data_IF_357874544500
#
_entry.id   IF_357874544500
#
_cell.length_a   1.000
_cell.length_b   1.000
_cell.length_c   1.000
_cell.angle_alpha   90.00
_cell.angle_beta   90.00
_cell.angle_gamma   90.00
#
_symmetry.space_group_name_H-M   'P 1'
#
loop_
_entity.id
_entity.type
_entity.pdbx_description
1 polymer ?
#
# COMPACT_ATOMS: atom_id res chain seq x y z
N UNK A 1 -31.58 -18.11 11.73
CA UNK A 1 -30.69 -17.81 11.76
C UNK A 1 -29.18 -18.07 11.27
N UNK A 2 -29.34 -19.60 10.71
CA UNK A 2 -28.15 -20.35 10.29
C UNK A 2 -27.43 -19.95 9.35
N UNK A 3 -28.58 -19.01 7.89
CA UNK A 3 -27.77 -18.77 6.76
C UNK A 3 -26.61 -17.90 6.87
N UNK A 4 -26.60 -16.80 8.27
CA UNK A 4 -25.54 -15.90 8.78
C UNK A 4 -24.33 -16.73 8.97
N UNK A 5 -24.28 -17.98 9.30
CA UNK A 5 -23.05 -18.45 10.26
C UNK A 5 -22.60 -19.11 9.05
N UNK A 6 -21.18 -19.05 8.69
CA UNK A 6 -20.04 -19.37 7.90
C UNK A 6 -19.40 -20.46 8.05
N UNK A 7 -20.35 -21.44 8.63
CA UNK A 7 -19.54 -23.02 9.53
C UNK A 7 -18.00 -23.45 8.80
N UNK A 8 -17.96 -23.36 7.68
CA UNK A 8 -17.01 -23.85 6.73
C UNK A 8 -16.22 -22.88 6.56
N UNK A 9 -15.98 -21.49 7.24
CA UNK A 9 -14.82 -20.44 7.24
C UNK A 9 -14.22 -19.83 8.39
N UNK A 10 -13.41 -20.95 9.54
CA UNK A 10 -13.11 -20.68 10.66
C UNK A 10 -11.38 -20.46 10.46
N UNK A 11 -10.76 -20.59 9.40
CA UNK A 11 -9.84 -20.73 8.94
C UNK A 11 -9.56 -19.52 8.48
N UNK A 12 -10.29 -19.02 7.57
CA UNK A 12 -10.70 -17.92 6.83
C UNK A 12 -10.95 -16.50 7.61
N UNK A 13 -11.34 -16.61 8.49
CA UNK A 13 -11.27 -15.74 9.70
C UNK A 13 -10.73 -15.47 10.32
N UNK A 14 -9.41 -16.41 10.85
CA UNK A 14 -7.89 -16.39 11.16
C UNK A 14 -7.02 -15.94 10.68
N UNK A 15 -7.09 -16.11 9.14
CA UNK A 15 -6.09 -15.57 7.82
C UNK A 15 -6.67 -14.06 8.12
N UNK A 16 -7.70 -13.78 8.25
CA UNK A 16 -8.31 -12.54 7.58
C UNK A 16 -7.94 -10.99 8.99
N UNK A 17 -8.51 -11.71 9.81
CA UNK A 17 -7.91 -10.64 10.96
C UNK A 17 -6.36 -11.11 11.14
N UNK A 18 -5.56 -12.03 12.04
CA UNK A 18 -4.55 -11.81 11.80
C UNK A 18 -3.65 -10.77 10.34
N UNK A 19 -3.78 -11.54 9.52
CA UNK A 19 -3.03 -10.75 8.61
C UNK A 19 -3.52 -9.09 8.42
N UNK A 20 -4.94 -8.46 8.60
CA UNK A 20 -4.80 -7.64 8.96
C UNK A 20 -4.47 -6.50 9.68
N UNK A 21 -4.29 -7.16 10.95
CA UNK A 21 -3.87 -7.20 12.11
C UNK A 21 -1.66 -7.14 11.85
N UNK A 22 -1.71 -7.70 11.05
CA UNK A 22 -0.28 -7.77 10.51
C UNK A 22 0.54 -6.78 9.62
N UNK A 23 -0.97 -6.31 9.27
CA UNK A 23 -0.52 -4.95 7.89
C UNK A 23 -0.48 -3.71 9.09
N UNK A 24 -1.66 -4.13 9.68
CA UNK A 24 -1.28 -2.75 11.08
C UNK A 24 -0.10 -2.41 11.95
N UNK A 25 0.04 -3.72 12.39
CA UNK A 25 1.49 -3.25 12.81
C UNK A 25 2.49 -2.90 12.15
N UNK A 26 3.07 -3.34 10.46
CA UNK A 26 3.67 -2.93 10.01
C UNK A 26 3.70 -1.28 9.43
N UNK A 27 2.41 -0.84 9.26
CA UNK A 27 1.68 0.44 8.98
C UNK A 27 2.61 1.26 10.28
N UNK A 28 1.98 0.83 11.25
CA UNK A 28 2.28 2.04 12.68
C UNK A 28 3.91 2.12 13.12
N UNK A 29 4.78 0.91 12.12
CA UNK A 29 5.78 0.61 12.31
C UNK A 29 6.44 1.61 11.61
N UNK A 30 6.17 1.80 10.22
CA UNK A 30 6.26 2.83 8.96
C UNK A 30 6.23 3.87 9.68
N UNK A 31 5.09 3.81 10.31
CA UNK A 31 4.73 5.58 11.03
C UNK A 31 5.61 6.19 11.77
N UNK A 32 6.03 4.93 12.81
CA UNK A 32 6.98 5.23 14.14
C UNK A 32 8.34 5.68 13.65
N UNK A 33 8.89 5.36 12.41
CA UNK A 33 9.93 5.35 11.73
C UNK A 33 10.33 6.62 11.05
N UNK A 34 9.25 7.03 10.08
CA UNK A 34 9.19 7.85 8.74
C UNK A 34 8.49 9.19 9.43
N UNK A 35 7.46 9.02 9.99
CA UNK A 35 6.32 10.25 9.76
C UNK A 35 6.89 11.70 10.43
N UNK A 36 7.87 11.29 11.53
CA UNK A 36 8.44 12.55 12.27
C UNK A 36 9.16 13.53 11.24
N UNK A 37 9.68 12.93 10.39
CA UNK A 37 10.63 13.42 9.60
C UNK A 37 9.70 13.95 8.24
N UNK A 38 8.85 13.30 8.34
CA UNK A 38 7.85 13.49 6.76
C UNK A 38 6.74 15.01 7.20
N UNK A 39 6.28 14.50 8.31
CA UNK A 39 5.10 15.18 8.54
C UNK A 39 5.10 15.52 10.14
N UNK A 40 6.46 15.29 10.75
CA UNK A 40 6.23 15.50 12.58
C UNK A 40 6.03 16.90 12.50
N UNK A 41 6.52 17.54 13.61
CA UNK A 41 6.58 18.70 14.42
C UNK A 41 7.44 20.14 13.51
N UNK A 42 8.85 19.19 13.19
CA UNK A 42 9.70 19.62 12.69
C UNK A 42 9.97 18.85 11.19
N UNK A 43 8.95 18.36 10.60
CA UNK A 43 9.07 17.30 8.99
C UNK A 43 8.69 17.99 7.85
N UNK A 44 9.09 17.67 7.11
CA UNK A 44 8.81 18.49 5.90
C UNK A 44 7.70 19.31 5.23
N UNK A 45 6.20 18.48 5.56
CA UNK A 45 5.19 19.10 6.32
C UNK A 45 4.31 19.00 7.59
N UNK A 46 4.78 19.70 8.43
CA UNK A 46 4.44 20.04 9.48
C UNK A 46 3.25 19.29 10.01
N UNK A 47 2.86 18.45 10.66
CA UNK A 47 1.09 18.42 10.81
C UNK A 47 0.77 19.46 11.78
N UNK A 48 1.09 20.33 12.83
CA UNK A 48 0.59 21.16 13.41
C UNK A 48 -0.24 22.20 12.69
N UNK A 49 1.18 22.65 11.61
CA UNK A 49 0.85 23.49 11.05
C UNK A 49 -0.32 23.72 9.90
N UNK A 50 -0.73 21.86 9.67
CA UNK A 50 -1.97 21.59 8.65
C UNK A 50 -2.71 21.50 9.25
N UNK A 51 -2.75 21.03 10.51
CA UNK A 51 -4.15 21.42 11.56
C UNK A 51 -4.69 22.42 11.96
N UNK A 52 -4.16 23.45 12.05
CA UNK A 52 -4.34 25.22 12.65
C UNK A 52 -5.11 25.60 11.31
N UNK A 53 -4.07 25.35 9.65
CA UNK A 53 -4.75 26.13 8.76
C UNK A 53 -5.93 25.26 7.86
N UNK A 54 -5.79 24.03 7.75
CA UNK A 54 -6.95 22.98 6.95
C UNK A 54 -7.49 22.29 7.67
N UNK A 55 -7.40 22.00 8.81
CA UNK A 55 -7.52 21.15 9.69
C UNK A 55 -7.60 19.63 9.58
N UNK A 56 -7.63 18.79 9.97
CA UNK A 56 -7.74 17.16 9.40
C UNK A 56 -8.80 16.57 8.09
N UNK A 57 -8.53 15.94 6.92
CA UNK A 57 -9.31 15.81 6.13
C UNK A 57 -10.83 14.88 6.57
N UNK A 58 -10.43 14.26 8.10
CA UNK A 58 -11.63 13.68 8.59
C UNK A 58 -11.37 12.83 10.02
N UNK A 59 -11.97 12.50 10.81
CA UNK A 59 -11.84 12.46 12.04
C UNK A 59 -10.35 11.95 12.44
N UNK A 60 -9.96 12.79 13.62
CA UNK A 60 -8.54 12.43 14.06
C UNK A 60 -8.61 12.94 15.91
N UNK A 61 -8.21 11.92 16.28
CA UNK A 61 -7.34 12.13 17.64
C UNK A 61 -6.85 13.60 17.90
N UNK A 62 -5.66 13.63 16.46
CA UNK A 62 -5.03 14.82 16.76
C UNK A 62 -5.36 16.37 16.37
N UNK A 63 -6.79 15.90 16.27
CA UNK A 63 -7.66 17.32 16.07
C UNK A 63 -8.00 17.61 17.08
N UNK A 64 -8.48 16.86 17.83
CA UNK A 64 -9.23 16.85 19.60
C UNK A 64 -8.17 17.32 19.94
N UNK A 65 -6.87 16.15 20.67
CA UNK A 65 -6.18 16.55 21.53
C UNK A 65 -4.83 17.46 21.31
N UNK A 66 -4.76 17.91 20.14
CA UNK A 66 -3.63 18.29 19.86
C UNK A 66 -2.47 17.52 19.09
N UNK A 67 -1.48 17.49 18.18
CA UNK A 67 -0.44 16.98 17.65
C UNK A 67 1.03 17.40 18.63
N UNK A 68 1.12 16.51 18.52
CA UNK A 68 2.77 16.04 19.11
C UNK A 68 3.73 15.03 18.68
N UNK A 69 4.86 15.00 18.19
CA UNK A 69 5.67 13.66 17.52
C UNK A 69 5.55 12.94 19.02
N UNK A 70 5.86 12.91 20.50
CA UNK A 70 5.44 12.22 21.26
C UNK A 70 3.85 11.54 21.18
N UNK A 71 3.03 12.27 21.51
CA UNK A 71 1.58 11.62 21.26
C UNK A 71 1.18 10.82 20.01
N UNK A 72 1.86 11.01 18.71
CA UNK A 72 2.19 10.25 17.62
C UNK A 72 3.07 8.80 17.58
N UNK A 73 3.93 8.56 18.80
CA UNK A 73 4.89 7.88 19.33
C UNK A 73 4.25 7.20 20.31
N UNK A 74 3.12 7.53 21.12
CA UNK A 74 1.94 6.74 21.91
C UNK A 74 1.28 5.90 20.91
N UNK A 75 0.55 6.32 20.40
CA UNK A 75 -0.13 6.31 19.09
C UNK A 75 0.10 4.75 18.21
N UNK A 76 1.77 5.20 17.75
CA UNK A 76 2.29 4.15 17.03
C UNK A 76 2.59 2.84 18.60
N UNK A 77 2.76 3.39 19.29
CA UNK A 77 3.16 2.19 20.48
C UNK A 77 1.71 1.16 20.60
N UNK A 78 1.13 2.10 21.14
CA UNK A 78 -0.27 1.42 21.05
C UNK A 78 -0.92 0.34 20.14
N UNK A 79 -0.45 1.10 19.01
CA UNK A 79 -1.03 0.16 17.43
C UNK A 79 -0.60 -0.66 17.57
N UNK A 80 1.35 -1.15 17.65
CA UNK A 80 1.85 -1.83 17.65
C UNK A 80 1.73 -2.95 18.46
N UNK A 81 1.23 -2.62 19.93
CA UNK A 81 1.06 -3.21 20.70
C UNK A 81 -0.25 -4.25 20.31
N UNK A 82 -1.48 -3.44 20.24
CA UNK A 82 -2.36 -4.44 20.18
C UNK A 82 -2.81 -5.27 18.81
N UNK A 83 -2.05 -4.59 17.63
CA UNK A 83 -2.00 -5.87 16.71
C UNK A 83 -1.08 -7.03 16.85
N UNK A 84 0.06 -7.06 17.71
CA UNK A 84 0.71 -8.17 18.20
C UNK A 84 -0.15 -9.11 18.81
N UNK A 85 -0.61 -8.72 19.72
CA UNK A 85 -1.89 -9.28 20.59
C UNK A 85 -2.46 -9.80 19.94
N UNK A 86 -3.16 -9.22 18.94
CA UNK A 86 -4.36 -9.70 17.78
C UNK A 86 -3.34 -10.79 16.86
N UNK A 87 -2.63 -10.86 16.14
CA UNK A 87 -1.36 -11.36 15.75
C UNK A 87 -1.27 -12.86 16.35
N UNK A 88 -1.37 -12.78 17.51
CA UNK A 88 -1.15 -14.22 18.60
C UNK A 88 -2.36 -14.81 18.64
N UNK A 89 -3.44 -13.74 18.49
CA UNK A 89 -4.91 -14.51 18.74
C UNK A 89 -5.42 -14.54 19.74
N UNK A 90 -4.92 -13.97 20.74
CA UNK A 90 -5.43 -13.71 22.10
C UNK A 90 -6.47 -13.29 22.07
N UNK A 91 -6.92 -11.78 21.50
CA UNK A 91 -8.53 -11.64 21.63
C UNK A 91 -9.40 -12.69 21.03
N UNK A 92 -9.07 -13.47 20.16
CA UNK A 92 -9.76 -14.26 19.22
C UNK A 92 -10.25 -15.34 19.92
N UNK A 93 -9.35 -15.73 21.05
CA UNK A 93 -10.04 -16.82 21.90
C UNK A 93 -11.19 -16.23 23.38
N UNK A 94 -11.17 -15.32 22.91
CA UNK A 94 -11.85 -14.50 24.24
C UNK A 94 -13.40 -13.64 23.62
N UNK A 95 -13.89 -13.14 24.45
CA UNK A 95 -15.74 -13.00 23.47
C UNK A 95 -15.69 -12.23 22.31
N UNK A 96 -16.77 -12.10 21.30
CA UNK A 96 -16.69 -12.01 19.93
C UNK A 96 -16.11 -10.17 20.44
N UNK A 97 -16.75 -9.25 21.35
CA UNK A 97 -16.37 -7.83 21.13
C UNK A 97 -15.13 -7.73 21.57
N UNK A 98 -14.01 -8.38 22.35
CA UNK A 98 -12.68 -8.26 22.50
C UNK A 98 -12.10 -8.21 20.63
N UNK A 99 -11.91 -9.00 20.08
CA UNK A 99 -11.39 -8.87 18.64
C UNK A 99 -12.13 -7.73 18.09
N UNK A 100 -13.50 -7.12 18.12
CA UNK A 100 -14.17 -5.97 17.60
C UNK A 100 -13.40 -4.82 17.83
N UNK A 101 -13.34 -4.51 19.10
CA UNK A 101 -12.24 -3.72 20.30
C UNK A 101 -10.78 -3.28 19.87
N UNK A 102 -10.72 -4.63 19.78
CA UNK A 102 -8.72 -4.12 19.19
C UNK A 102 -8.87 -3.58 17.30
N UNK A 103 -9.77 -3.96 16.77
CA UNK A 103 -9.73 -3.14 15.39
C UNK A 103 -10.26 -2.26 15.54
N UNK A 104 -11.34 -1.96 16.16
CA UNK A 104 -11.62 -0.37 16.36
C UNK A 104 -10.52 0.54 16.74
N UNK A 105 -9.91 0.35 17.99
CA UNK A 105 -9.12 0.99 18.33
C UNK A 105 -7.95 0.91 17.03
N UNK A 106 -7.33 0.11 16.60
CA UNK A 106 -6.82 0.00 15.51
C UNK A 106 -6.80 1.42 14.50
N UNK A 107 -8.30 0.95 14.33
CA UNK A 107 -9.05 1.58 12.86
C UNK A 107 -8.92 3.03 13.46
N UNK A 108 -9.50 3.49 14.52
CA UNK A 108 -8.97 5.28 15.18
C UNK A 108 -7.89 5.26 14.82
N UNK A 109 -6.81 4.73 15.64
CA UNK A 109 -5.70 5.27 15.93
C UNK A 109 -5.02 5.06 14.37
N UNK A 110 -4.90 4.93 13.92
CA UNK A 110 -4.68 4.75 11.78
C UNK A 110 -5.19 5.72 11.09
N UNK A 111 -6.49 5.92 11.35
CA UNK A 111 -7.11 6.91 11.04
C UNK A 111 -6.66 8.49 11.22
N UNK A 112 -6.55 8.24 12.37
CA UNK A 112 -6.17 9.45 13.20
C UNK A 112 -4.71 9.83 12.52
N UNK A 113 -3.47 8.76 12.09
CA UNK A 113 -2.42 9.40 11.20
C UNK A 113 -2.90 9.67 9.66
N UNK A 114 -3.56 9.00 9.55
CA UNK A 114 -3.94 9.18 7.99
C UNK A 114 -4.37 10.76 7.59
N UNK A 115 -5.33 10.82 8.03
CA UNK A 115 -5.78 12.04 8.07
C UNK A 115 -5.22 13.54 8.60
N UNK A 116 -3.67 13.26 8.81
CA UNK A 116 -3.19 14.78 9.06
C UNK A 116 -1.79 14.50 8.26
N UNK A 117 -1.50 13.23 7.65
CA UNK A 117 -0.25 12.90 6.97
C UNK A 117 -0.47 13.17 5.40
N UNK A 118 -0.63 13.74 4.98
CA UNK A 118 -0.66 14.68 3.82
C UNK A 118 -0.88 13.54 2.96
N UNK A 119 0.36 14.56 1.66
CA UNK A 119 0.38 13.64 0.41
C UNK A 119 1.39 12.42 0.91
N UNK A 120 2.16 12.16 2.05
CA UNK A 120 2.72 11.03 2.41
C UNK A 120 1.89 9.81 3.01
N UNK A 121 0.77 10.30 3.33
CA UNK A 121 -0.26 9.06 3.77
C UNK A 121 -1.18 9.15 2.77
N UNK A 122 -1.41 9.73 1.41
CA UNK A 122 -2.29 9.97 0.34
C UNK A 122 -2.50 8.74 -0.75
N UNK A 123 -2.34 7.32 -0.25
CA UNK A 123 -2.08 6.00 -0.61
C UNK A 123 -3.65 5.30 -0.31
N UNK A 124 -3.56 4.57 -2.06
CA UNK A 124 -4.91 3.59 -1.87
C UNK A 124 -4.92 2.62 -1.00
N UNK A 125 -3.91 1.97 -0.40
CA UNK A 125 -3.68 1.03 0.82
C UNK A 125 -3.32 1.67 1.77
N UNK A 126 -4.04 2.89 2.20
CA UNK A 126 -3.85 3.48 3.31
C UNK A 126 -5.43 3.29 3.56
N UNK A 127 -6.06 3.69 2.90
CA UNK A 127 -7.31 3.64 3.11
C UNK A 127 -7.96 2.21 3.05
N UNK A 128 -7.32 0.91 1.92
CA UNK A 128 -8.07 -0.32 1.81
C UNK A 128 -7.98 -0.57 3.50
N UNK A 129 -6.51 -0.35 4.08
CA UNK A 129 -6.24 -0.78 5.51
C UNK A 129 -7.35 -0.58 6.67
N UNK A 130 -7.63 0.97 6.53
CA UNK A 130 -8.82 1.11 7.20
C UNK A 130 -9.69 0.46 7.35
N UNK A 131 -9.99 0.08 6.26
CA UNK A 131 -11.64 -0.14 5.67
C UNK A 131 -11.66 -1.91 5.97
N UNK A 132 -10.30 -2.45 5.45
CA UNK A 132 -10.62 -3.95 5.86
C UNK A 132 -10.20 -3.97 7.43
N UNK A 133 -9.31 -3.52 7.98
CA UNK A 133 -9.64 -3.23 9.65
C UNK A 133 -10.84 -2.97 10.26
N UNK A 134 -11.70 -2.43 9.64
CA UNK A 134 -13.39 -2.17 10.64
C UNK A 134 -13.86 -3.51 10.29
N UNK A 135 -13.93 -3.44 8.67
CA UNK A 135 -14.81 -4.79 8.11
C UNK A 135 -14.66 -6.50 8.81
N UNK A 136 -13.33 -6.64 9.32
CA UNK A 136 -12.25 -8.06 9.83
C UNK A 136 -12.92 -7.97 11.34
N UNK A 137 -12.79 -6.72 12.20
CA UNK A 137 -13.41 -6.50 13.82
C UNK A 137 -14.47 -7.23 13.81
N UNK A 138 -16.28 -7.31 12.69
CA UNK A 138 -16.65 -7.91 13.48
C UNK A 138 -16.87 -9.49 12.32
N UNK A 139 -16.17 -9.59 12.33
CA UNK A 139 -16.18 -11.60 11.91
C UNK A 139 -15.87 -12.33 13.58
N UNK A 140 -15.78 -11.69 14.28
CA UNK A 140 -16.16 -11.99 16.22
C UNK A 140 -14.25 -12.72 16.52
N UNK A 141 -14.80 -13.40 17.28
CA UNK A 141 -14.28 -14.19 18.42
C UNK A 141 -14.38 -16.16 17.73
N UNK A 142 -13.65 -17.20 18.53
CA UNK A 142 -13.80 -18.11 18.62
C UNK A 142 -15.42 -18.85 18.97
N UNK A 143 -15.87 -17.80 19.91
CA UNK A 143 -17.47 -18.11 20.47
C UNK A 143 -18.18 -17.71 19.92
N UNK A 144 -17.87 -17.49 18.64
CA UNK A 144 -18.92 -16.85 17.57
C UNK A 144 -19.16 -17.75 16.21
N UNK A 145 -19.79 -18.42 15.23
CA UNK A 145 -19.87 -18.63 14.26
C UNK A 145 -19.42 -17.58 13.13
N UNK A 146 -17.91 -17.32 12.33
CA UNK A 146 -18.31 -16.41 11.10
C UNK A 146 -19.62 -16.06 10.67
N UNK A 147 -19.63 -14.28 10.23
CA UNK A 147 -20.47 -14.44 9.60
C UNK A 147 -20.46 -14.10 7.77
N UNK A 148 -21.22 -14.85 7.72
CA UNK A 148 -21.40 -15.06 5.93
C UNK A 148 -21.51 -13.97 5.69
N UNK A 149 -22.45 -12.76 5.53
CA UNK A 149 -22.76 -11.39 5.61
C UNK A 149 -21.17 -10.48 5.41
N UNK A 150 -20.49 -10.67 6.56
CA UNK A 150 -19.28 -9.84 6.69
C UNK A 150 -18.10 -10.28 5.91
N UNK A 151 -18.12 -11.76 5.24
CA UNK A 151 -17.25 -12.77 4.66
C UNK A 151 -17.64 -12.28 3.06
N UNK A 152 -18.85 -11.96 3.07
CA UNK A 152 -18.80 -11.19 1.39
C UNK A 152 -18.66 -9.89 1.33
N UNK A 153 -19.14 -9.38 2.41
CA UNK A 153 -18.49 -7.45 2.82
C UNK A 153 -16.56 -8.07 2.15
N UNK A 154 -15.97 -8.59 3.02
CA UNK A 154 -14.51 -8.79 2.49
C UNK A 154 -14.58 -9.37 0.91
N UNK A 155 -15.06 -9.75 0.60
CA UNK A 155 -15.46 -10.43 -0.98
C UNK A 155 -15.52 -9.24 -1.68
N UNK A 156 -16.53 -8.56 -1.39
CA UNK A 156 -17.13 -7.37 -1.96
C UNK A 156 -15.49 -6.12 -1.85
N UNK A 157 -14.92 -6.12 -0.83
CA UNK A 157 -14.24 -5.24 -0.94
C UNK A 157 -12.92 -5.87 -2.09
N UNK A 158 -12.66 -6.67 -2.21
CA UNK A 158 -11.55 -7.76 -2.90
C UNK A 158 -12.16 -7.69 -4.45
N UNK A 159 -13.42 -7.31 -4.39
CA UNK A 159 -13.82 -6.87 -6.27
C UNK A 159 -14.33 -5.80 -6.39
N UNK A 160 -13.83 -4.48 -5.47
CA UNK A 160 -13.93 -3.49 -5.53
C UNK A 160 -12.49 -2.87 -5.93
N UNK A 161 -11.57 -3.66 -5.22
CA UNK A 161 -9.95 -3.46 -5.06
C UNK A 161 -9.54 -4.20 -6.62
N UNK A 162 -9.70 -5.42 -7.10
CA UNK A 162 -9.54 -5.99 -8.61
C UNK A 162 -10.32 -5.65 -9.24
N UNK A 163 -11.43 -5.43 -9.48
CA UNK A 163 -12.75 -4.72 -10.85
C UNK A 163 -12.26 -3.62 -10.95
N UNK A 164 -12.07 -2.50 -10.07
CA UNK A 164 -11.65 -1.49 -9.95
C UNK A 164 -10.60 -1.65 -10.42
N UNK A 165 -9.26 -1.96 -10.24
CA UNK A 165 -8.06 -1.87 -10.83
C UNK A 165 -8.22 -2.41 -12.35
N UNK A 166 -9.10 -3.50 -12.88
CA UNK A 166 -9.00 -3.93 -13.94
C UNK A 166 -10.01 -2.93 -14.71
N UNK A 167 -10.89 -2.09 -14.43
CA UNK A 167 -11.62 -0.94 -14.87
C UNK A 167 -11.14 0.12 -15.51
N UNK A 168 -10.28 0.44 -14.42
CA UNK A 168 -9.41 1.94 -14.60
C UNK A 168 -8.39 1.64 -15.68
N UNK A 169 -7.31 0.01 -15.64
CA UNK A 169 -6.70 0.16 -16.66
C UNK A 169 -7.23 0.24 -18.21
N UNK A 170 -8.54 -0.38 -18.26
CA UNK A 170 -9.17 -0.76 -19.36
C UNK A 170 -9.83 0.41 -19.75
N UNK A 171 -9.56 1.13 -18.81
CA UNK A 171 -10.71 2.87 -19.72
C UNK A 171 -9.65 3.72 -19.99
N UNK A 172 -8.06 3.98 -19.13
CA UNK A 172 -7.19 4.68 -19.33
C UNK A 172 -6.32 4.97 -19.89
N UNK A 173 -6.14 3.67 -20.48
CA UNK A 173 -5.40 3.61 -21.47
C UNK A 173 -4.60 2.72 -22.61
N UNK A 174 -4.96 3.54 -24.08
CA UNK A 174 -4.84 2.07 -24.99
C UNK A 174 -4.23 1.04 -24.97
N UNK A 175 -2.72 1.15 -24.21
CA UNK A 175 -1.59 0.33 -24.22
C UNK A 175 -2.28 -0.94 -23.23
N UNK A 176 -3.32 -0.96 -22.63
CA UNK A 176 -4.02 -1.94 -21.77
C UNK A 176 -5.02 -2.84 -22.71
N UNK A 177 -5.83 -1.96 -23.22
CA UNK A 177 -6.60 -2.64 -24.80
C UNK A 177 -5.66 -3.17 -25.82
N UNK A 178 -5.03 -2.71 -26.30
CA UNK A 178 -3.74 -3.64 -27.00
C UNK A 178 -2.76 -4.33 -26.73
N UNK A 179 -2.81 -4.60 -25.11
CA UNK A 179 -1.69 -5.76 -24.59
C UNK A 179 -0.56 -5.63 -24.49
N UNK A 180 -0.12 -4.56 -24.68
CA UNK A 180 1.11 -3.65 -24.82
C UNK A 180 2.07 -3.01 -23.21
N UNK A 181 0.92 -2.85 -22.56
CA UNK A 181 1.25 -2.16 -21.15
C UNK A 181 2.63 -3.03 -20.52
N UNK A 182 2.47 -4.02 -20.55
CA UNK A 182 3.36 -4.80 -20.03
C UNK A 182 5.04 -4.51 -20.39
N UNK A 183 5.09 -4.21 -21.94
CA UNK A 183 6.18 -3.74 -22.26
C UNK A 183 7.27 -2.68 -21.54
N UNK A 184 6.19 -2.19 -21.17
CA UNK A 184 7.10 -0.91 -20.29
C UNK A 184 6.94 -1.15 -18.55
N UNK A 185 5.78 -1.58 -18.05
CA UNK A 185 5.44 -1.79 -16.83
C UNK A 185 6.96 -2.44 -15.76
N UNK A 186 7.36 -3.39 -16.23
CA UNK A 186 8.31 -3.58 -15.22
C UNK A 186 9.34 -2.91 -14.82
N UNK A 187 9.59 -2.49 -15.99
CA UNK A 187 10.66 -1.21 -16.15
C UNK A 187 10.04 0.00 -15.18
N UNK A 188 9.18 0.86 -15.67
CA UNK A 188 8.71 1.90 -15.07
C UNK A 188 8.05 2.19 -14.25
N UNK A 189 7.42 1.11 -13.39
CA UNK A 189 6.92 0.85 -12.37
C UNK A 189 7.40 1.47 -10.88
N UNK A 190 6.83 2.48 -9.70
CA UNK A 190 7.09 3.02 -8.64
C UNK A 190 8.49 2.59 -8.47
N UNK A 191 8.24 1.33 -7.78
CA UNK A 191 9.65 0.50 -7.03
C UNK A 191 9.47 -1.06 -7.26
N UNK A 192 10.73 -0.85 -8.35
CA UNK A 192 10.94 -2.12 -8.97
C UNK A 192 11.54 -2.66 -7.60
N UNK A 193 11.38 -4.35 -8.40
CA UNK A 193 11.93 -5.81 -7.08
C UNK A 193 12.73 -6.41 -7.62
N UNK A 194 13.67 -7.29 -7.18
CA UNK A 194 14.74 -7.98 -7.49
C UNK A 194 14.36 -8.80 -8.63
N UNK A 195 13.26 -9.37 -9.31
CA UNK A 195 12.99 -10.11 -10.68
C UNK A 195 12.51 -8.73 -11.74
N UNK A 196 12.08 -7.27 -11.31
CA UNK A 196 11.70 -6.78 -12.61
C UNK A 196 12.80 -6.40 -13.76
N UNK A 197 13.68 -6.55 -13.27
CA UNK A 197 14.43 -6.78 -14.80
C UNK A 197 14.13 -7.82 -15.49
N UNK A 198 14.80 -9.29 -14.50
CA UNK A 198 14.04 -10.42 -15.37
C UNK A 198 12.72 -10.64 -16.33
N UNK A 199 11.75 -10.34 -15.65
CA UNK A 199 9.93 -9.78 -16.00
C UNK A 199 10.20 -9.27 -16.91
N UNK A 200 10.96 -7.88 -17.35
CA UNK A 200 11.25 -6.87 -18.53
C UNK A 200 11.68 -7.25 -19.58
N UNK A 201 12.75 -8.42 -19.07
CA UNK A 201 13.29 -8.66 -20.73
C UNK A 201 12.58 -10.33 -21.07
N UNK A 202 11.48 -10.38 -20.12
CA UNK A 202 10.53 -11.44 -21.28
C UNK A 202 10.16 -11.20 -22.52
N UNK A 203 10.19 -11.97 -23.66
CA UNK A 203 9.57 -11.95 -24.91
C UNK A 203 7.98 -11.06 -24.76
N UNK A 204 7.70 -10.34 -26.10
CA UNK A 204 6.75 -9.67 -26.23
C UNK A 204 5.49 -10.29 -26.04
N UNK A 205 5.09 -11.96 -26.49
CA UNK A 205 4.15 -12.63 -26.40
C UNK A 205 3.64 -12.64 -25.11
N UNK A 206 5.19 -12.86 -24.23
CA UNK A 206 4.76 -13.31 -23.03
C UNK A 206 4.11 -12.17 -21.63
N UNK A 207 4.38 -10.66 -22.20
CA UNK A 207 3.82 -9.61 -21.91
C UNK A 207 2.54 -9.56 -22.29
N UNK A 208 2.04 -9.83 -23.80
CA UNK A 208 1.03 -9.65 -24.31
C UNK A 208 -0.05 -10.92 -23.17
N UNK A 209 0.69 -12.24 -22.62
CA UNK A 209 -0.44 -13.11 -21.83
C UNK A 209 -0.13 -12.69 -20.68
N UNK A 210 0.57 -11.55 -19.93
CA UNK A 210 0.52 -11.10 -18.76
C UNK A 210 -0.78 -9.88 -19.03
N UNK A 211 -0.33 -8.61 -19.69
CA UNK A 211 -1.07 -8.43 -19.89
C UNK A 211 -2.80 -8.80 -20.05
N UNK A 212 -3.13 -10.12 -20.84
CA UNK A 212 -4.29 -10.43 -20.66
C UNK A 212 -4.86 -11.47 -19.82
N UNK A 213 -4.12 -11.84 -19.14
CA UNK A 213 -4.25 -12.50 -17.26
C UNK A 213 -4.43 -11.51 -16.74
N UNK A 214 -3.91 -10.50 -17.02
CA UNK A 214 -4.47 -9.68 -15.63
C UNK A 214 -5.56 -8.97 -15.80
N UNK A 215 -6.30 -8.95 -17.14
CA UNK A 215 -7.76 -8.56 -17.66
C UNK A 215 -8.49 -9.63 -16.80
N UNK A 216 -8.21 -10.89 -17.16
CA UNK A 216 -8.73 -11.88 -16.70
C UNK A 216 -8.78 -12.14 -15.41
N UNK A 217 -8.04 -12.09 -14.87
CA UNK A 217 -8.21 -11.91 -12.85
C UNK A 217 -8.50 -10.85 -12.58
N UNK A 218 -8.61 -9.49 -13.15
CA UNK A 218 -8.82 -7.93 -12.55
C UNK A 218 -10.69 -8.06 -13.05
N UNK A 219 -10.92 -8.44 -14.37
CA UNK A 219 -12.24 -8.54 -14.80
C UNK A 219 -13.17 -9.38 -14.61
N UNK A 220 -12.66 -10.63 -14.55
CA UNK A 220 -13.63 -12.00 -14.55
C UNK A 220 -13.55 -12.67 -13.31
N UNK A 221 -12.37 -13.01 -13.14
CA UNK A 221 -12.28 -13.54 -11.57
C UNK A 221 -13.27 -13.33 -10.16
N UNK A 222 -13.09 -11.32 -10.07
CA UNK A 222 -13.63 -11.25 -8.90
C UNK A 222 -15.21 -11.72 -8.80
N UNK A 223 -16.06 -11.80 -9.61
CA UNK A 223 -17.58 -12.11 -9.99
C UNK A 223 -17.75 -13.32 -9.55
N UNK A 224 -16.72 -14.15 -9.42
CA UNK A 224 -15.97 -15.75 -8.96
C UNK A 224 -16.05 -16.24 -7.60
N UNK A 225 -15.92 -15.12 -6.90
CA UNK A 225 -15.59 -15.01 -5.27
C UNK A 225 -16.72 -14.75 -4.58
N UNK A 226 -18.12 -14.65 -5.51
CA UNK A 226 -20.11 -14.85 -5.07
C UNK A 226 -20.39 -15.79 -5.17
N UNK A 227 -19.68 -17.11 -5.92
CA UNK A 227 -20.15 -18.09 -6.26
C UNK A 227 -19.79 -19.34 -5.18
N UNK A 228 -20.81 -20.14 -5.49
CA UNK A 228 -20.52 -20.93 -4.81
C UNK A 228 -19.14 -21.96 -4.35
N UNK A 229 -19.15 -22.45 -3.40
CA UNK A 229 -17.91 -23.42 -3.13
C UNK A 229 -18.19 -24.39 -4.02
N UNK A 230 -16.97 -24.99 -5.06
CA UNK A 230 -15.69 -24.83 -4.65
C UNK A 230 -14.89 -23.60 -5.46
N UNK A 231 -15.91 -23.07 -6.43
CA UNK A 231 -15.75 -22.01 -7.20
C UNK A 231 -14.93 -20.75 -6.65
N UNK A 232 -15.25 -20.52 -5.27
CA UNK A 232 -15.08 -19.11 -4.83
C UNK A 232 -13.63 -19.22 -4.19
N UNK A 233 -13.21 -20.38 -3.93
CA UNK A 233 -12.00 -21.12 -3.35
C UNK A 233 -11.09 -20.86 -4.75
N UNK A 234 -11.36 -20.96 -6.15
CA UNK A 234 -10.59 -21.55 -6.62
C UNK A 234 -10.28 -20.46 -7.42
N UNK A 235 -11.49 -19.12 -7.69
CA UNK A 235 -11.26 -17.49 -7.75
C UNK A 235 -10.18 -17.02 -6.53
N UNK A 236 -10.37 -17.05 -5.28
CA UNK A 236 -9.54 -16.48 -4.48
C UNK A 236 -7.90 -17.10 -4.81
N UNK A 237 -7.88 -18.05 -4.35
CA UNK A 237 -6.57 -18.98 -5.35
C UNK A 237 -6.15 -18.34 -6.66
N UNK A 238 -6.45 -18.16 -7.67
CA UNK A 238 -5.91 -17.29 -9.01
C UNK A 238 -5.95 -15.88 -8.47
N UNK A 239 -6.74 -14.63 -7.52
CA UNK A 239 -6.44 -14.16 -7.35
C UNK A 239 -5.16 -13.71 -6.25
N UNK A 240 -5.51 -14.66 -5.20
CA UNK A 240 -3.81 -14.85 -4.94
C UNK A 240 -2.61 -15.24 -5.14
N UNK A 241 -2.74 -16.35 -6.68
CA UNK A 241 -1.32 -16.46 -7.41
C UNK A 241 -1.26 -15.37 -8.17
N UNK A 242 -2.11 -14.21 -8.56
CA UNK A 242 -1.88 -13.31 -9.32
C UNK A 242 -1.15 -11.91 -8.54
N UNK A 243 -1.51 -11.96 -7.38
CA UNK A 243 -0.86 -11.01 -6.68
C UNK A 243 0.38 -10.99 -5.84
N UNK A 244 0.89 -12.49 -5.86
CA UNK A 244 2.15 -12.74 -5.60
C UNK A 244 2.93 -12.81 -7.12
N UNK A 245 2.48 -12.62 -7.55
CA UNK A 245 3.28 -12.31 -9.03
C UNK A 245 3.68 -10.72 -8.92
N UNK A 246 2.72 -10.40 -8.69
CA UNK A 246 2.98 -8.66 -8.52
C UNK A 246 3.67 -8.34 -7.57
N UNK A 247 3.92 -9.08 -6.09
CA UNK A 247 4.64 -9.20 -5.00
C UNK A 247 6.18 -9.68 -5.24
N UNK A 248 6.42 -10.34 -6.51
CA UNK A 248 7.90 -11.02 -7.00
C UNK A 248 8.39 -10.18 -7.79
N UNK A 249 7.73 -9.35 -8.53
CA UNK A 249 8.15 -8.69 -9.50
C UNK A 249 8.20 -6.71 -9.35
N UNK A 250 7.61 -6.90 -8.63
CA UNK A 250 7.45 -5.04 -7.71
C UNK A 250 7.24 -4.78 -6.44
N UNK A 251 7.35 -3.93 -5.85
CA UNK A 251 6.77 -3.57 -4.63
C UNK A 251 5.88 -2.40 -4.56
N UNK A 252 4.47 -2.99 -3.48
CA UNK A 252 3.67 -1.79 -4.05
C UNK A 252 2.30 -1.93 -2.38
N UNK A 253 3.72 -1.41 -1.35
CA UNK A 253 3.87 -1.58 0.20
C UNK A 253 3.09 -2.62 0.79
N UNK A 254 2.13 -2.60 1.25
CA UNK A 254 0.99 -3.76 1.64
C UNK A 254 -0.13 -3.41 0.71
N UNK A 255 -0.42 -2.78 -0.61
CA UNK A 255 -1.43 -3.13 -1.25
C UNK A 255 -1.58 -4.59 -1.46
N UNK A 256 -0.89 -5.47 -2.32
CA UNK A 256 -0.74 -6.76 -2.77
C UNK A 256 -0.75 -8.02 -1.50
N UNK A 257 -0.22 -7.88 -0.45
CA UNK A 257 -0.12 -8.31 0.87
C UNK A 257 -1.77 -8.52 1.09
N UNK A 258 -2.30 -7.14 1.45
CA UNK A 258 -3.00 -7.06 1.66
C UNK A 258 -4.48 -7.49 1.03
N UNK A 259 -4.63 -7.38 -0.09
CA UNK A 259 -5.29 -8.14 -0.94
C UNK A 259 -4.77 -9.52 -1.15
N UNK A 260 -4.08 -10.34 -0.74
CA UNK A 260 -3.76 -11.43 -0.35
C UNK A 260 -4.57 -12.37 0.35
N UNK A 261 -4.32 -11.64 1.46
CA UNK A 261 -5.06 -12.05 2.92
C UNK A 261 -6.74 -11.54 2.65
N UNK A 262 -6.86 -10.83 2.49
CA UNK A 262 -8.50 -10.29 2.39
C UNK A 262 -9.13 -11.49 1.30
N UNK A 263 -8.13 -11.94 -0.01
CA UNK A 263 -8.78 -13.00 -0.62
C UNK A 263 -8.99 -14.55 -0.18
N UNK A 264 -8.12 -14.93 0.88
CA UNK A 264 -8.61 -15.57 1.94
C UNK A 264 -9.80 -15.31 2.48
N UNK A 265 -10.49 -14.93 2.71
CA UNK A 265 -12.16 -14.74 3.55
C UNK A 265 -13.04 -15.86 2.61
N UNK A 266 -12.45 -16.16 1.19
CA UNK A 266 -13.20 -17.24 0.60
C UNK A 266 -12.78 -18.04 0.00
N UNK A 267 -11.37 -18.97 0.42
CA UNK A 267 -11.17 -20.06 0.64
C UNK A 267 -12.02 -20.60 2.13
N UNK A 268 -12.56 -21.90 1.46
CA UNK A 268 -13.26 -22.53 2.39
C UNK A 268 -12.44 -23.33 3.65
N UNK A 269 -12.72 -23.87 4.76
CA UNK A 269 -11.84 -24.78 5.73
C UNK A 269 -11.80 -26.33 5.18
N UNK A 270 -12.77 -26.52 3.97
CA UNK A 270 -12.49 -27.99 3.11
C UNK A 270 -12.26 -27.29 2.04
N UNK A 271 -11.69 -26.51 1.65
CA UNK A 271 -10.65 -26.20 0.06
C UNK A 271 -9.04 -26.45 1.05
N UNK A 272 -9.04 -25.79 2.35
CA UNK A 272 -7.68 -26.09 3.20
C UNK A 272 -7.35 -27.61 3.26
N UNK A 273 -8.47 -28.05 4.13
CA UNK A 273 -8.07 -29.15 3.85
C UNK A 273 -7.74 -30.37 2.72
N UNK A 274 -8.22 -30.43 1.65
CA UNK A 274 -7.51 -30.46 0.82
C UNK A 274 -6.49 -30.05 -0.12
N UNK A 275 -6.10 -29.43 0.21
CA UNK A 275 -4.62 -28.63 -0.05
C UNK A 275 -3.45 -29.54 1.29
N UNK A 276 -3.58 -29.35 2.34
CA UNK A 276 -3.00 -29.73 3.50
C UNK A 276 -4.29 -30.49 4.72
N UNK A 277 -3.75 -31.93 4.03
CA UNK A 277 -4.83 -32.92 4.74
C UNK A 277 -4.14 -32.76 6.52
N UNK A 278 -3.29 -32.29 6.75
CA UNK A 278 -3.33 -32.31 8.48
C UNK A 278 -4.18 -31.46 9.24
N UNK A 279 -4.67 -30.19 8.39
CA UNK A 279 -5.62 -29.41 8.47
C UNK A 279 -6.56 -30.08 8.94
N UNK A 280 -7.06 -30.43 9.69
CA UNK A 280 -8.39 -31.07 9.91
C UNK A 280 -9.65 -30.09 10.12
N UNK A 281 -10.31 -30.11 8.98
CA UNK A 281 -11.48 -29.24 8.84
C UNK A 281 -11.91 -29.70 10.51
N UNK A 282 -12.02 -28.50 11.62
CA UNK A 282 -12.82 -28.86 12.76
C UNK A 282 -14.55 -29.10 12.11
N UNK A 283 -14.85 -30.34 12.24
CA UNK A 283 -16.10 -30.31 12.17
C UNK A 283 -16.93 -29.33 12.69
N UNK A 284 -18.24 -29.08 11.85
CA UNK A 284 -19.12 -28.07 12.05
C UNK A 284 -19.76 -28.20 13.13
N UNK A 285 -18.85 -27.68 14.33
CA UNK A 285 -19.65 -27.31 15.74
C UNK A 285 -20.86 -25.96 15.42
N UNK A 286 -21.67 -26.23 16.11
CA UNK A 286 -23.00 -25.58 15.73
C UNK A 286 -22.82 -25.10 17.47
N UNK A 287 -22.36 -23.79 16.96
CA UNK A 287 -21.64 -22.66 17.91
C UNK A 287 -23.00 -21.73 17.56
N UNK A 288 -23.79 -21.49 18.53
CA UNK A 288 -24.85 -20.35 18.12
C UNK A 288 -24.34 -18.83 18.52
N UNK A 289 -24.48 -17.83 18.23
CA UNK A 289 -24.39 -16.17 18.14
C UNK A 289 -25.59 -15.95 18.97
N UNK A 290 -25.23 -15.18 20.19
CA UNK A 290 -26.24 -14.52 20.78
C UNK A 290 -27.09 -13.18 20.37
N UNK A 291 -27.73 -13.25 20.31
CA UNK A 291 -29.06 -12.53 19.81
C UNK A 291 -28.24 -11.19 19.70
N UNK A 292 -27.89 -10.40 20.44
CA UNK A 292 -27.19 -9.05 20.56
C UNK A 292 -25.84 -8.88 19.65
N UNK A 293 -24.99 -10.00 19.05
CA UNK A 293 -23.84 -10.05 18.23
C UNK A 293 -24.48 -10.19 16.80
N UNK A 294 -25.79 -10.66 16.46
CA UNK A 294 -26.42 -10.84 15.33
C UNK A 294 -27.00 -9.66 14.61
N UNK A 295 -27.70 -9.28 16.15
CA UNK A 295 -28.39 -7.84 15.92
C UNK A 295 -27.01 -6.51 15.22
N UNK A 296 -26.05 -6.45 15.65
CA UNK A 296 -24.74 -6.04 15.45
C UNK A 296 -24.00 -5.98 14.23
N UNK A 297 -23.85 -7.23 13.70
CA UNK A 297 -23.28 -8.17 12.97
C UNK A 297 -24.69 -7.34 11.66
N UNK A 298 -25.56 -7.81 11.87
CA UNK A 298 -26.78 -6.90 10.51
C UNK A 298 -26.79 -5.70 10.24
N UNK A 299 -26.40 -4.99 11.26
CA UNK A 299 -26.58 -3.48 11.71
C UNK A 299 -25.27 -3.19 10.82
N UNK A 300 -24.55 -3.39 10.94
CA UNK A 300 -22.94 -3.20 9.92
C UNK A 300 -22.95 -3.62 8.92
N UNK A 301 -23.42 -4.73 8.38
CA UNK A 301 -24.04 -5.62 7.12
C UNK A 301 -24.56 -4.07 6.28
N UNK A 302 -25.81 -3.70 7.09
CA UNK A 302 -26.95 -2.77 6.12
C UNK A 302 -25.93 -1.55 5.99
N UNK A 303 -25.16 -0.76 7.06
CA UNK A 303 -24.68 -0.20 7.21
C UNK A 303 -23.66 -0.06 5.64
N UNK A 304 -22.79 -1.05 5.63
CA UNK A 304 -21.81 -1.23 4.92
C UNK A 304 -22.46 -1.07 3.48
N UNK A 305 -23.57 -2.09 3.33
CA UNK A 305 -24.46 -2.25 1.85
C UNK A 305 -24.78 -0.44 1.61
N UNK A 306 -25.27 -0.23 2.71
CA UNK A 306 -25.94 1.31 2.11
C UNK A 306 -24.78 2.76 1.50
N UNK A 307 -23.48 2.60 2.28
CA UNK A 307 -22.04 3.18 1.93
C UNK A 307 -21.56 2.48 0.82
N UNK A 308 -22.10 1.27 -0.14
CA UNK A 308 -21.33 1.12 -0.98
C UNK A 308 -22.17 1.33 -2.56
N UNK A 309 -23.19 2.59 -2.55
CA UNK A 309 -23.84 3.16 -3.17
C UNK A 309 -22.40 4.00 -4.21
N UNK A 310 -22.33 4.74 -3.83
CA UNK A 310 -21.34 5.45 -4.58
C UNK A 310 -20.25 5.05 -5.37
N UNK A 311 -19.68 4.24 -4.13
CA UNK A 311 -18.01 3.19 -4.71
C UNK A 311 -18.73 2.62 -5.78
N UNK A 312 -20.25 2.08 -5.61
CA UNK A 312 -21.23 1.21 -7.21
C UNK A 312 -20.75 2.31 -8.26
N UNK A 313 -21.34 3.43 -8.13
CA UNK A 313 -21.81 4.35 -9.27
C UNK A 313 -20.23 4.75 -9.88
N UNK A 314 -19.40 5.02 -9.12
CA UNK A 314 -17.83 5.32 -9.53
C UNK A 314 -17.11 3.72 -10.50
N UNK A 315 -18.02 2.99 -9.93
CA UNK A 315 -17.09 1.66 -10.96
C UNK A 315 -17.70 1.76 -11.82
N UNK A 316 -19.28 1.75 -12.74
CA UNK A 316 -19.89 1.68 -13.88
C UNK A 316 -19.70 3.40 -14.28
N UNK A 317 -18.63 3.78 -14.00
CA UNK A 317 -18.75 5.86 -14.21
C UNK A 317 -17.59 4.93 -15.34
N UNK A 318 -18.00 5.81 -16.47
CA UNK A 318 -16.70 6.37 -17.32
C UNK A 318 -15.19 6.93 -17.22
N UNK A 319 -15.86 8.07 -16.00
CA UNK A 319 -15.31 9.31 -15.88
C UNK A 319 -14.72 8.15 -14.36
N UNK A 320 -14.60 7.16 -13.82
CA UNK A 320 -13.63 6.38 -12.73
C UNK A 320 -12.46 7.63 -11.83
N UNK A 321 -13.23 7.66 -10.56
CA UNK A 321 -12.71 8.12 -9.69
C UNK A 321 -11.13 6.76 -9.23
N UNK A 322 -10.14 6.99 -8.93
CA UNK A 322 -9.13 6.00 -8.30
C UNK A 322 -8.48 6.99 -6.96
N UNK A 323 -8.63 5.72 -6.40
CA UNK A 323 -8.15 5.78 -4.64
C UNK A 323 -9.12 7.08 -3.80
N UNK A 324 -10.55 6.90 -4.24
CA UNK A 324 -11.34 7.83 -3.71
C UNK A 324 -12.06 7.19 -3.03
N UNK A 325 -12.13 7.85 -1.53
CA UNK A 325 -13.20 8.63 -0.48
C UNK A 325 -14.35 8.86 -0.59
N UNK A 326 -15.23 8.24 -0.14
CA UNK A 326 -16.75 8.51 -0.39
C UNK A 326 -17.56 9.39 0.96
N UNK A 327 -16.86 8.69 1.85
CA UNK A 327 -17.27 9.51 3.59
C UNK A 327 -16.15 9.62 4.16
N UNK A 328 -15.83 10.56 5.19
CA UNK A 328 -15.07 11.13 6.24
C UNK A 328 -13.94 9.50 7.34
N UNK A 329 -15.00 9.04 7.02
CA UNK A 329 -14.92 7.67 7.90
C UNK A 329 -14.00 6.48 7.02
N UNK A 330 -13.94 6.97 5.56
CA UNK A 330 -12.74 5.87 4.82
C UNK A 330 -13.31 4.78 4.71
N UNK A 331 -14.88 4.32 5.19
CA UNK A 331 -15.11 3.20 4.28
C UNK A 331 -15.70 3.27 2.85
N UNK A 332 -15.80 1.92 2.73
CA UNK A 332 -16.72 1.95 1.34
C UNK A 332 -15.89 2.15 0.26
N UNK A 333 -14.59 2.60 0.21
CA UNK A 333 -14.48 3.48 -0.80
C UNK A 333 -14.22 2.71 -2.23
N UNK A 334 -13.05 3.89 -3.51
CA UNK A 334 -13.10 3.23 -4.59
C UNK A 334 -11.38 3.03 -5.11
N UNK A 335 -11.19 1.56 -5.37
CA UNK A 335 -9.56 1.59 -5.53
C UNK A 335 -9.35 1.54 -7.17
N UNK A 336 -8.24 2.03 -7.51
CA UNK A 336 -7.73 1.62 -8.61
C UNK A 336 -5.97 1.99 -8.56
N UNK A 337 -4.94 1.16 -9.38
CA UNK A 337 -3.84 1.36 -9.80
C UNK A 337 -3.22 1.40 -11.62
N UNK A 338 -2.86 2.09 -11.61
CA UNK A 338 -1.89 1.92 -13.36
C UNK A 338 -2.92 2.05 -14.35
N UNK A 339 -4.08 2.80 -14.24
CA UNK A 339 -4.77 3.40 -15.07
C UNK A 339 -3.93 3.61 -16.65
N UNK A 340 -3.04 4.58 -15.98
CA UNK A 340 -2.02 5.31 -17.46
C UNK A 340 -1.14 4.11 -17.37
N UNK A 341 0.21 4.11 -17.95
CA UNK A 341 1.32 3.36 -17.97
C UNK A 341 2.21 4.45 -18.42
N UNK A 342 3.63 4.14 -17.45
CA UNK A 342 4.64 5.24 -17.69
C UNK A 342 5.52 4.23 -18.83
N UNK A 343 5.92 4.87 -19.95
CA UNK A 343 6.53 4.58 -21.25
C UNK A 343 8.12 4.87 -20.79
N UNK A 344 8.23 5.51 -20.05
CA UNK A 344 9.71 5.89 -19.88
C UNK A 344 10.01 6.45 -18.50
N UNK A 345 11.13 5.73 -17.50
CA UNK A 345 11.77 5.48 -16.34
C UNK A 345 12.14 7.41 -16.18
N UNK A 346 12.07 8.23 -15.61
CA UNK A 346 12.90 9.43 -15.47
C UNK A 346 13.16 9.41 -13.95
N UNK A 347 14.02 9.46 -13.51
CA UNK A 347 14.54 9.89 -11.75
C UNK A 347 14.96 10.78 -11.43
N UNK A 348 14.67 11.45 -10.57
CA UNK A 348 15.35 12.58 -10.40
C UNK A 348 16.35 12.10 -9.09
N UNK A 349 17.69 12.80 -8.97
CA UNK A 349 18.91 12.44 -8.42
C UNK A 349 19.02 13.97 -7.90
N UNK A 350 19.44 14.02 -6.42
CA UNK A 350 20.01 14.97 -5.40
C UNK A 350 21.35 14.65 -4.91
N UNK A 351 22.33 15.97 -5.79
CA UNK A 351 23.81 15.70 -5.01
C UNK A 351 23.48 17.31 -4.45
N UNK A 352 24.77 17.09 -3.44
CA UNK A 352 25.50 17.82 -2.81
C UNK A 352 27.07 18.22 -3.21
N UNK A 353 27.74 19.19 -2.53
CA UNK A 353 29.07 19.24 -2.35
C UNK A 353 29.51 20.08 -1.17
N UNK A 354 30.34 19.64 -0.88
CA UNK A 354 31.34 20.62 0.08
C UNK A 354 32.16 21.68 -0.31
N UNK A 355 32.48 21.64 -1.76
CA UNK A 355 33.29 22.98 -2.14
C UNK A 355 32.41 24.16 -2.34
N UNK A 356 33.10 25.19 -2.09
CA UNK A 356 33.14 26.52 -1.87
C UNK A 356 32.57 27.05 -3.41
N UNK A 357 33.91 26.42 -4.36
CA UNK A 357 34.01 27.20 -6.09
C UNK A 357 33.36 26.02 -6.77
N UNK A 358 32.21 26.45 -7.08
CA UNK A 358 31.37 25.50 -8.34
C UNK A 358 32.11 25.31 -9.73
N UNK A 359 32.99 26.06 -9.89
CA UNK A 359 33.76 25.50 -11.04
C UNK A 359 34.47 24.01 -10.63
N UNK A 360 34.48 22.99 -11.45
CA UNK A 360 35.54 21.82 -10.74
C UNK A 360 34.65 21.19 -9.83
N UNK A 361 33.92 21.53 -9.18
CA UNK A 361 33.30 20.89 -7.77
C UNK A 361 32.69 19.52 -8.09
N UNK A 362 33.42 18.98 -6.81
CA UNK A 362 33.57 17.63 -6.48
C UNK A 362 31.44 17.00 -5.86
N UNK A 363 30.83 16.68 -7.00
CA UNK A 363 29.26 17.01 -6.87
C UNK A 363 28.93 14.90 -5.91
N UNK A 364 28.55 15.16 -4.86
CA UNK A 364 28.35 13.48 -4.52
C UNK A 364 26.77 13.56 -4.46
N UNK A 365 25.86 12.07 -4.66
CA UNK A 365 24.89 11.59 -4.64
C UNK A 365 24.17 11.72 -3.69
N UNK A 366 23.09 11.80 -3.21
CA UNK A 366 22.14 11.43 -1.97
C UNK A 366 21.50 9.89 -2.76
N UNK A 367 21.89 8.88 -1.94
CA UNK A 367 21.07 7.49 -1.92
C UNK A 367 19.69 7.34 -1.41
N UNK A 368 18.70 6.42 -2.35
CA UNK A 368 17.27 6.55 -1.39
C UNK A 368 17.63 5.21 -1.02
N UNK A 369 16.26 4.46 -0.20
CA UNK A 369 16.62 3.54 0.41
C UNK A 369 16.26 2.01 -0.84
N UNK A 370 14.72 2.17 -1.42
CA UNK A 370 14.51 1.56 -2.66
C UNK A 370 14.68 2.30 -3.93
N UNK A 371 14.60 3.86 -4.38
CA UNK A 371 14.22 3.77 -5.80
C UNK A 371 15.47 3.85 -6.23
N UNK A 372 15.57 3.44 -7.48
CA UNK A 372 17.01 3.40 -8.03
C UNK A 372 18.05 4.68 -8.25
N UNK A 373 18.85 4.22 -8.20
CA UNK A 373 20.28 5.26 -8.16
C UNK A 373 21.30 5.03 -8.78
N UNK A 374 22.62 4.40 -8.11
CA UNK A 374 23.38 3.70 -8.82
C UNK A 374 23.10 2.66 -9.40
N UNK A 375 23.61 2.77 -10.80
CA UNK A 375 23.19 1.48 -11.73
C UNK A 375 23.85 0.33 -11.97
N UNK A 376 24.40 -0.31 -10.74
CA UNK A 376 25.08 -1.54 -10.45
C UNK A 376 24.07 -2.04 -9.25
N UNK A 377 23.04 -1.26 -8.40
CA UNK A 377 22.57 -1.54 -7.78
C UNK A 377 21.25 -2.44 -8.37
N UNK A 378 21.15 -3.67 -7.68
CA UNK A 378 19.64 -4.25 -7.90
C UNK A 378 19.04 -4.04 -6.76
N UNK A 379 17.38 -3.56 -7.57
CA UNK A 379 16.49 -3.38 -6.55
C UNK A 379 16.03 -4.43 -5.35
N UNK A 380 15.88 -4.18 -4.38
CA UNK A 380 15.43 -5.16 -2.89
C UNK A 380 13.74 -5.46 -3.40
N UNK A 381 13.69 -6.23 -2.28
CA UNK A 381 12.17 -6.81 -1.97
C UNK A 381 12.21 -5.87 -0.63
N UNK A 382 10.83 -4.64 -0.62
CA UNK A 382 10.41 -3.98 0.50
C UNK A 382 9.15 -4.49 1.09
N UNK A 383 8.41 -4.11 0.30
CA UNK A 383 6.99 -4.82 0.33
C UNK A 383 6.24 -5.95 1.00
N UNK A 384 6.13 -5.74 2.15
CA UNK A 384 4.52 -4.78 2.38
C UNK A 384 5.71 -3.45 3.04
N UNK A 385 6.42 -3.52 3.39
CA UNK A 385 6.77 -2.15 3.64
C UNK A 385 6.74 -0.93 3.41
N UNK A 386 6.60 0.17 3.59
CA UNK A 386 6.20 1.42 2.87
C UNK A 386 7.52 2.76 2.73
N UNK A 387 8.13 2.45 1.79
CA UNK A 387 9.15 3.63 2.03
C UNK A 387 8.53 4.77 0.92
N UNK A 388 8.15 5.82 2.28
CA UNK A 388 6.96 6.70 1.77
C UNK A 388 7.76 7.95 1.02
N UNK A 389 9.30 8.26 1.33
CA UNK A 389 9.99 9.33 0.90
C UNK A 389 10.55 8.83 -0.86
N UNK A 390 10.66 7.79 -0.95
CA UNK A 390 11.62 6.78 -2.12
C UNK A 390 9.81 6.81 -3.17
N UNK A 391 8.75 6.55 -2.66
CA UNK A 391 7.43 6.31 -3.48
C UNK A 391 7.15 8.09 -3.87
N UNK A 392 7.38 8.73 -3.26
CA UNK A 392 6.99 10.46 -3.75
C UNK A 392 7.92 10.75 -4.81
N UNK A 393 9.08 10.35 -4.54
CA UNK A 393 10.01 10.89 -5.55
C UNK A 393 9.80 9.89 -6.99
N UNK A 394 8.85 9.29 -6.92
CA UNK A 394 8.64 8.45 -7.85
C UNK A 394 7.54 9.45 -8.22
N UNK A 395 6.81 10.14 -8.09
CA UNK A 395 5.75 11.15 -8.47
C UNK A 395 6.13 12.62 -9.03
N UNK A 396 7.67 12.82 -8.74
CA UNK A 396 8.11 14.37 -8.95
C UNK A 396 7.92 14.43 -10.48
N UNK A 397 8.92 13.31 -11.27
CA UNK A 397 8.12 13.80 -12.82
C UNK A 397 7.17 13.25 -13.22
N UNK A 398 5.89 13.14 -12.65
CA UNK A 398 5.06 12.61 -13.41
C UNK A 398 4.08 14.33 -12.77
N UNK A 399 4.67 14.31 -11.83
CA UNK A 399 3.68 15.72 -11.42
C UNK A 399 4.57 17.06 -11.62
N UNK A 400 5.12 17.94 -10.43
CA UNK A 400 6.06 18.81 -10.64
C UNK A 400 7.49 18.54 -9.28
N UNK A 401 8.48 19.15 -9.70
CA UNK A 401 9.18 19.17 -8.47
C UNK A 401 9.06 20.94 -7.59
N UNK A 402 8.19 21.54 -7.92
CA UNK A 402 7.87 22.59 -7.23
C UNK A 402 6.77 22.21 -6.26
N UNK A 403 6.74 21.13 -5.77
CA UNK A 403 5.69 20.57 -4.39
C UNK A 403 6.56 21.17 -3.20
N UNK A 404 6.02 21.48 -1.98
CA UNK A 404 6.43 22.45 -1.14
C UNK A 404 6.99 21.55 -0.35
N UNK A 405 6.75 19.92 -0.12
CA UNK A 405 7.47 19.77 0.35
C UNK A 405 8.68 18.86 0.10
N UNK A 406 9.05 18.63 -1.36
CA UNK A 406 10.29 18.52 -2.29
C UNK A 406 11.56 19.87 -1.89
N UNK A 407 10.69 20.64 -2.12
CA UNK A 407 11.39 22.52 -1.63
C UNK A 407 12.23 22.31 0.02
N UNK A 408 11.48 22.34 0.96
CA UNK A 408 11.39 21.61 2.37
C UNK A 408 12.35 20.47 2.19
N UNK A 409 12.20 19.73 1.68
CA UNK A 409 13.17 18.71 1.42
C UNK A 409 14.52 18.78 0.89
N UNK A 410 14.74 19.80 -0.32
CA UNK A 410 16.12 20.19 -0.28
C UNK A 410 16.63 21.19 0.33
N UNK A 411 16.13 21.83 1.19
CA UNK A 411 16.58 23.23 2.60
C UNK A 411 16.94 22.03 3.33
N UNK A 412 16.17 21.28 4.15
CA UNK A 412 17.32 20.17 4.73
C UNK A 412 18.08 19.38 4.69
N UNK A 413 18.04 18.89 3.60
CA UNK A 413 19.36 18.69 2.96
C UNK A 413 20.61 19.71 2.93
N UNK A 414 20.02 20.70 2.48
CA UNK A 414 21.68 22.21 3.42
C UNK A 414 21.42 21.74 4.61
N UNK A 415 20.75 21.65 5.32
CA UNK A 415 21.22 21.83 7.07
C UNK A 415 21.40 20.68 7.51
N UNK A 416 21.60 19.72 6.55
CA UNK A 416 21.75 18.19 7.49
C UNK A 416 21.30 18.01 8.30
N UNK A 417 19.78 18.22 8.23
CA UNK A 417 18.58 17.43 9.12
C UNK A 417 18.47 16.03 9.45
N UNK A 418 19.25 15.88 10.34
CA UNK A 418 19.59 14.13 10.88
C UNK A 418 18.15 13.37 10.76
N UNK A 419 16.98 14.10 10.72
CA UNK A 419 16.02 13.57 10.60
C UNK A 419 15.49 13.18 9.26
N UNK A 420 15.63 13.89 8.73
CA UNK A 420 15.82 13.88 7.16
C UNK A 420 16.35 13.08 6.29
N UNK A 421 18.01 13.23 6.92
CA UNK A 421 18.78 12.46 6.78
C UNK A 421 18.89 10.67 7.25
N UNK A 422 18.18 10.72 7.97
CA UNK A 422 17.44 9.26 8.26
C UNK A 422 16.79 8.46 7.43
N UNK A 423 15.91 9.62 6.54
CA UNK A 423 15.20 8.77 5.15
C UNK A 423 15.96 8.23 4.29
N UNK A 424 17.31 8.49 3.98
CA UNK A 424 17.41 7.86 3.01
C UNK A 424 19.06 7.12 3.67
N UNK A 425 19.46 6.13 2.53
CA UNK A 425 20.17 5.11 2.50
C UNK A 425 21.70 5.66 2.73
N UNK A 426 22.33 6.09 2.22
CA UNK A 426 23.60 6.52 2.68
C UNK A 426 23.26 8.35 2.03
N UNK A 427 24.10 9.18 2.86
CA UNK A 427 24.39 10.65 2.81
C UNK A 427 26.15 10.95 3.00
N UNK A 428 26.37 11.54 2.03
CA UNK A 428 27.98 11.25 1.80
C UNK A 428 28.64 12.53 2.56
N UNK A 429 28.44 12.89 3.28
CA UNK A 429 28.74 13.97 4.22
C UNK A 429 29.06 13.93 5.43
N UNK A 430 28.49 12.75 6.39
CA UNK A 430 28.63 12.40 7.38
C UNK A 430 28.12 13.11 8.24
N UNK A 431 26.86 13.66 7.86
CA UNK A 431 26.34 14.71 8.51
C UNK A 431 27.18 15.97 8.80
N UNK A 432 27.67 16.40 8.01
CA UNK A 432 28.12 18.18 7.39
C UNK A 432 26.75 18.41 6.98
N UNK A 433 26.90 19.91 6.66
CA UNK A 433 26.13 20.61 5.82
C UNK A 433 26.79 20.35 4.72
N UNK A 434 26.18 20.32 3.25
CA UNK A 434 26.96 20.61 2.14
C UNK A 434 26.57 22.31 2.08
N UNK A 435 27.64 22.93 0.93
CA UNK A 435 27.49 24.27 0.61
C UNK A 435 26.48 24.37 -0.58
N UNK A 436 26.50 23.82 -1.28
CA UNK A 436 25.40 23.77 -2.62
C UNK A 436 24.92 21.90 -2.74
N UNK A 437 23.16 22.23 -3.16
CA UNK A 437 22.52 21.30 -3.35
C UNK A 437 22.02 21.27 -4.76
N UNK A 438 22.07 20.65 -5.62
CA UNK A 438 21.19 20.64 -6.94
C UNK A 438 20.47 19.32 -7.04
N UNK A 439 19.90 19.80 -8.28
CA UNK A 439 18.44 18.76 -8.76
C UNK A 439 18.52 18.29 -10.15
N UNK A 440 19.06 17.34 -10.39
CA UNK A 440 19.23 16.47 -11.76
C UNK A 440 18.00 15.38 -12.02
N UNK A 441 17.63 15.08 -13.26
CA UNK A 441 17.19 14.36 -13.77
C UNK A 441 17.77 13.70 -14.85
N UNK A 442 17.82 11.94 -14.79
CA UNK A 442 18.01 11.36 -15.69
C UNK A 442 16.98 10.19 -16.36
N UNK A 443 17.37 9.77 -17.43
CA UNK A 443 16.34 8.60 -17.88
C UNK A 443 17.35 7.16 -17.98
N UNK A 444 16.04 6.37 -17.00
CA UNK A 444 16.86 5.53 -16.56
C UNK A 444 16.09 3.92 -17.30
N UNK A 445 17.08 3.13 -17.75
CA UNK A 445 16.29 1.60 -18.04
C UNK A 445 17.09 0.72 -17.61
N UNK A 446 16.56 -0.64 -17.77
CA UNK A 446 17.07 -1.76 -17.04
C UNK A 446 18.13 -2.03 -18.26
N UNK A 447 19.30 -2.34 -18.30
CA UNK A 447 20.72 -3.26 -18.95
C UNK A 447 20.26 -4.61 -19.60
N UNK A 448 20.42 -4.82 -20.95
CA UNK A 448 20.02 -5.83 -21.50
C UNK A 448 21.06 -6.80 -21.19
N UNK A 449 20.25 -7.93 -21.51
CA UNK A 449 21.63 -9.46 -21.18
C UNK A 449 22.52 -8.80 -21.27
N UNK A 450 23.15 -8.48 -22.92
CA UNK A 450 24.52 -8.49 -23.47
C UNK A 450 25.18 -7.12 -22.37
N UNK A 451 24.85 -5.71 -22.07
CA UNK A 451 25.20 -5.16 -21.48
C UNK A 451 25.12 -5.33 -19.80
N UNK A 452 24.65 -6.59 -19.36
CA UNK A 452 24.92 -6.61 -18.07
C UNK A 452 26.07 -7.81 -17.57
N UNK A 453 26.05 -8.37 -18.81
CA UNK A 453 27.45 -9.45 -19.01
C UNK A 453 28.62 -8.76 -19.51
N UNK A 454 28.40 -7.57 -19.49
CA UNK A 454 30.03 -6.93 -19.91
C UNK A 454 30.30 -6.05 -19.08
N UNK A 455 28.95 -5.16 -18.17
CA UNK A 455 29.47 -4.26 -16.95
C UNK A 455 28.92 -4.71 -15.75
N UNK A 456 28.00 -5.86 -15.89
CA UNK A 456 27.41 -6.07 -14.09
C UNK A 456 26.32 -5.34 -13.54
N UNK A 457 26.31 -3.92 -14.62
CA UNK A 457 24.96 -3.13 -13.92
C UNK A 457 23.78 -3.55 -14.68
N UNK A 458 22.59 -3.18 -13.85
CA UNK A 458 21.40 -3.53 -13.53
C UNK A 458 20.82 -2.50 -14.14
N UNK A 459 21.36 -1.05 -14.46
CA UNK A 459 20.45 -0.08 -15.03
C UNK A 459 21.72 0.35 -15.99
N UNK A 460 20.91 1.38 -16.84
CA UNK A 460 21.64 2.36 -17.35
C UNK A 460 20.96 3.71 -17.75
N UNK A 461 21.42 4.39 -17.25
CA UNK A 461 21.10 6.04 -17.17
C UNK A 461 21.49 7.18 -18.36
N UNK A 462 20.68 7.86 -18.76
CA UNK A 462 21.37 9.18 -19.75
C UNK A 462 20.67 9.79 -19.70
N UNK A 463 20.97 10.88 -20.57
CA UNK A 463 19.97 12.27 -20.97
C UNK A 463 19.80 13.21 -19.73
N UNK A 464 20.69 13.56 -18.92
CA UNK A 464 21.25 14.15 -18.00
C UNK A 464 20.99 15.50 -18.28
N UNK A 465 19.39 16.25 -17.24
CA UNK A 465 18.94 17.51 -17.20
C UNK A 465 19.07 17.82 -16.34
N UNK A 466 19.83 19.12 -15.73
CA UNK A 466 19.28 20.41 -14.95
C UNK A 466 17.84 20.45 -14.48
N UNK A 467 17.87 20.21 -13.11
CA UNK A 467 16.22 20.49 -12.81
C UNK A 467 16.42 21.74 -11.89
N UNK A 468 17.25 21.92 -10.82
CA UNK A 468 17.25 22.73 -10.24
C UNK A 468 19.25 23.32 -9.83
N UNK A 469 19.75 24.50 -10.46
CA UNK A 469 20.82 24.83 -10.33
C UNK A 469 21.25 24.57 -8.48
N UNK A 470 23.16 24.59 -8.88
CA UNK A 470 23.27 24.56 -7.34
C UNK A 470 22.23 25.91 -6.58
N UNK A 471 22.05 25.45 -4.82
CA UNK A 471 21.17 26.31 -3.97
C UNK A 471 22.12 26.03 -3.38
N UNK A 472 22.09 27.18 -2.15
CA UNK A 472 22.95 27.52 -0.42
C UNK A 472 22.07 27.76 0.46
N UNK A 473 21.97 27.71 1.46
CA UNK A 473 21.44 28.33 2.68
C UNK A 473 21.82 29.60 2.73
N UNK A 474 20.41 30.36 2.55
CA UNK A 474 20.82 31.98 2.65
C UNK A 474 20.91 32.52 3.97
#
# INVERSE_FOLDING_TARGET
MEWLAANDYGIAREIVQRGVALMYLLAFISTLNQFRALAGEHGLLPAPHYLETSGARGPSLFSRIGYSDRKLVAVCVLGISISSVLIMGIPQTGPPWLPLAGFLVLWGLYMSIVNVGQVFYGFGWEMLLLEAGFTVGFLGSQQVPPSQSLLLLVAWLVFRLEFGAGMIKWRGDPAWRNLTAMYYHHQTQPMPGPLSRSAHLAPKWWHRCEAAGNHGAQLVIPFLLFAPQPVASIAAGIIIATQLWLVATGNFAWLNWLTIVLAGSRISDSAWGWIFPWIRSAGTVHIESPSWWTVLVLAVTVLLISLSFPALRNLFSAHQLMNAAFNKWQLVNAYGAFGSVTRVRIEIVIEGTEDENLIGAHWQEYSFKGKPGNVARKPGQCAPYHLRLDWMMWFLPLESINQRWFRVFVEKLLQADQGTLALLAEEPFSGRSPHYVRVLSYRYRFTTRIQHRQSGDIWVRDQRILLLGPVALN
#
